data_IF_911966269392
#
_entry.id   IF_911966269392
#
_cell.length_a   1.000
_cell.length_b   1.000
_cell.length_c   1.000
_cell.angle_alpha   90.00
_cell.angle_beta   90.00
_cell.angle_gamma   90.00
#
_symmetry.space_group_name_H-M   'P 1'
#
loop_
_entity.id
_entity.type
_entity.pdbx_description
1 polymer ?
#
# COMPACT_ATOMS: atom_id res chain seq x y z
N UNK A 1 17.12 -4.71 0.74
CA UNK A 1 15.61 -4.60 1.10
C UNK A 1 15.66 -3.21 1.58
N UNK A 2 14.58 -2.59 0.48
CA UNK A 2 14.61 -1.48 0.85
C UNK A 2 13.43 -0.97 1.68
N UNK A 3 13.97 -0.48 3.41
CA UNK A 3 12.56 -0.20 3.89
C UNK A 3 12.72 1.21 4.26
N UNK A 4 11.22 1.52 4.22
CA UNK A 4 10.60 2.99 4.31
C UNK A 4 9.70 3.06 5.91
N UNK A 5 10.03 4.24 6.54
CA UNK A 5 9.52 4.60 7.35
C UNK A 5 8.23 5.55 7.05
N UNK A 6 7.42 5.49 7.77
CA UNK A 6 5.91 5.92 7.33
C UNK A 6 5.14 5.52 8.45
N UNK A 7 3.87 6.35 8.70
CA UNK A 7 2.73 6.34 9.23
C UNK A 7 1.47 6.14 8.90
N UNK A 8 0.64 5.24 8.65
CA UNK A 8 -0.08 4.77 7.87
C UNK A 8 -1.11 4.27 8.85
N UNK A 9 -2.41 4.62 8.84
CA UNK A 9 -3.69 3.62 9.34
C UNK A 9 -4.14 2.64 8.82
N UNK A 10 -4.02 0.96 8.92
CA UNK A 10 -4.84 0.50 8.39
C UNK A 10 -6.55 0.64 8.77
N UNK A 11 -7.26 0.68 7.31
CA UNK A 11 -8.25 0.73 7.36
C UNK A 11 -9.20 -0.61 7.77
N UNK A 12 -8.75 -1.55 6.41
CA UNK A 12 -8.90 -2.90 6.34
C UNK A 12 -8.16 -3.43 5.62
N UNK A 13 -8.32 -5.25 5.63
CA UNK A 13 -7.41 -5.81 4.70
C UNK A 13 -8.49 -7.04 4.21
N UNK A 14 -8.32 -7.16 3.20
CA UNK A 14 -8.85 -8.19 2.27
C UNK A 14 -8.09 -8.94 1.59
N UNK A 15 -8.86 -9.88 0.93
CA UNK A 15 -8.38 -10.86 -0.42
C UNK A 15 -8.15 -10.49 -1.61
N UNK A 16 -7.49 -10.18 -2.28
CA UNK A 16 -7.47 -9.18 -3.46
C UNK A 16 -7.74 -10.03 -4.75
N UNK A 17 -8.01 -10.71 -5.15
CA UNK A 17 -8.43 -11.87 -6.59
C UNK A 17 -7.46 -11.50 -7.89
N UNK A 18 -7.18 -10.11 -8.00
CA UNK A 18 -6.40 -9.30 -9.17
C UNK A 18 -4.84 -9.75 -8.96
N UNK A 19 -4.56 -9.44 -7.63
CA UNK A 19 -3.06 -9.73 -6.66
C UNK A 19 -2.88 -11.08 -6.46
N UNK A 20 -3.83 -11.88 -6.68
CA UNK A 20 -3.72 -12.91 -5.59
C UNK A 20 -3.19 -13.48 -4.47
N UNK A 21 -3.61 -12.24 -3.43
CA UNK A 21 -2.88 -11.90 -2.38
C UNK A 21 -3.51 -11.41 -1.51
N UNK A 22 -3.74 -11.11 -0.29
CA UNK A 22 -4.33 -10.26 1.01
C UNK A 22 -3.44 -8.91 0.88
N UNK A 23 -4.24 -7.83 0.68
CA UNK A 23 -4.04 -6.36 0.37
C UNK A 23 -4.75 -6.07 1.82
N UNK A 24 -3.50 -4.33 1.78
CA UNK A 24 -4.08 -3.43 2.92
C UNK A 24 -4.48 -2.49 2.74
N UNK A 25 -5.64 -1.44 3.04
CA UNK A 25 -6.19 -0.13 2.49
C UNK A 25 -4.86 0.68 3.70
N UNK A 26 -4.37 1.58 3.32
CA UNK A 26 -3.43 2.14 4.52
C UNK A 26 -3.63 3.59 4.09
N UNK A 27 -4.61 4.06 5.08
CA UNK A 27 -4.84 5.83 5.25
C UNK A 27 -3.28 6.50 5.58
N UNK A 28 -3.20 7.75 5.22
CA UNK A 28 -2.38 8.65 5.67
C UNK A 28 -2.97 10.18 6.04
N UNK A 29 -2.97 9.90 7.46
CA UNK A 29 -3.59 11.23 8.35
C UNK A 29 -3.34 12.62 7.73
N UNK A 30 -1.92 12.54 7.57
CA UNK A 30 -1.43 14.15 7.42
C UNK A 30 -1.58 14.51 5.68
N UNK A 31 -1.59 13.42 4.90
CA UNK A 31 -1.79 13.89 3.44
C UNK A 31 -3.41 13.84 2.89
N UNK A 32 -3.87 13.11 4.17
CA UNK A 32 -6.12 12.95 3.74
C UNK A 32 -5.96 11.95 2.30
N UNK A 33 -4.80 10.70 2.24
CA UNK A 33 -5.25 9.52 0.88
C UNK A 33 -5.05 8.67 1.22
N UNK A 34 -5.63 7.56 0.67
CA UNK A 34 -5.50 6.31 0.85
C UNK A 34 -4.69 5.53 -0.44
N UNK A 35 -4.10 4.34 -0.36
CA UNK A 35 -3.22 3.57 -1.23
C UNK A 35 -3.85 2.15 -0.60
N UNK A 36 -3.66 1.29 -1.65
CA UNK A 36 -4.07 -0.27 -1.48
C UNK A 36 -2.50 -0.61 -1.99
N UNK A 37 -1.79 -1.97 -0.60
CA UNK A 37 -0.81 -2.45 -1.20
C UNK A 37 -1.32 -3.54 -1.09
N UNK A 38 0.12 -4.62 -1.46
CA UNK A 38 -0.12 -6.16 -0.55
C UNK A 38 0.84 -6.19 0.96
N UNK A 39 -0.04 -6.86 1.77
CA UNK A 39 0.37 -6.87 2.83
C UNK A 39 1.43 -7.65 2.97
N UNK A 40 1.94 -8.26 2.29
CA UNK A 40 3.70 -8.55 2.53
C UNK A 40 4.51 -7.55 2.44
N UNK A 41 4.23 -6.32 2.25
CA UNK A 41 5.00 -5.12 2.22
C UNK A 41 4.94 -4.71 3.46
N UNK A 42 3.83 -4.99 4.45
CA UNK A 42 3.89 -4.45 5.79
C UNK A 42 4.98 -5.07 6.34
N UNK A 43 5.74 -4.02 7.27
CA UNK A 43 7.11 -4.47 8.14
C UNK A 43 6.88 -4.87 9.80
N UNK A 44 6.54 -3.06 9.96
CA UNK A 44 6.01 -3.27 11.03
C UNK A 44 4.60 -2.27 11.51
N UNK A 45 3.40 -2.97 12.01
CA UNK A 45 2.38 -2.97 12.31
C UNK A 45 2.35 -2.62 13.83
N UNK A 46 1.63 -1.61 14.92
CA UNK A 46 1.55 -1.04 15.80
C UNK A 46 0.34 -0.85 16.48
N UNK A 47 -0.13 -1.31 17.52
CA UNK A 47 -1.64 -1.02 18.09
C UNK A 47 -1.65 0.16 19.02
N UNK A 48 -2.37 1.30 18.39
CA UNK A 48 -2.32 2.33 19.39
C UNK A 48 -4.08 2.43 19.28
N UNK A 49 -4.31 3.10 20.42
CA UNK A 49 -5.59 3.37 20.74
C UNK A 49 -7.07 2.43 19.48
N UNK A 50 -6.76 1.08 19.95
CA UNK A 50 -7.86 0.40 18.73
C UNK A 50 -7.28 0.42 17.24
N UNK A 51 -6.39 1.36 17.04
CA UNK A 51 -6.09 1.34 15.56
C UNK A 51 -4.68 0.60 14.87
N UNK A 52 -4.72 -0.09 14.00
CA UNK A 52 -3.27 -0.28 13.57
C UNK A 52 -2.66 0.40 12.59
N UNK A 53 -1.35 0.61 13.06
CA UNK A 53 -0.32 1.55 12.88
C UNK A 53 0.77 1.26 12.07
N UNK A 54 0.36 1.27 10.74
CA UNK A 54 2.01 1.02 10.02
C UNK A 54 3.24 1.79 9.93
N UNK A 55 4.05 1.51 10.75
CA UNK A 55 5.42 2.36 11.16
C UNK A 55 6.64 2.08 10.26
N UNK A 56 6.50 1.15 9.09
CA UNK A 56 7.63 0.25 8.49
C UNK A 56 6.66 -0.44 7.52
N UNK A 57 7.59 -0.21 5.86
CA UNK A 57 6.96 -0.65 4.66
C UNK A 57 8.08 -1.93 4.28
N UNK A 58 8.27 -2.47 3.41
CA UNK A 58 10.00 -2.93 2.81
C UNK A 58 9.41 -3.13 1.43
N UNK A 59 10.06 -2.44 0.71
CA UNK A 59 9.95 -2.51 -0.66
C UNK A 59 8.38 -1.96 -1.49
N UNK A 60 7.64 -1.25 -0.63
CA UNK A 60 6.95 -0.63 -1.16
C UNK A 60 7.23 0.62 -1.76
N UNK A 61 7.34 0.16 -3.01
CA UNK A 61 7.47 1.57 -3.88
C UNK A 61 6.05 2.89 -4.10
N UNK A 62 6.08 3.86 -2.75
CA UNK A 62 5.65 4.25 -2.28
C UNK A 62 5.59 5.86 -3.07
N UNK A 63 6.30 6.26 -4.07
CA UNK A 63 7.23 7.29 -4.30
C UNK A 63 5.73 7.05 -5.77
N UNK A 64 5.60 8.32 -6.72
CA UNK A 64 5.12 8.35 -8.01
C UNK A 64 6.45 8.57 -8.20
N UNK A 65 7.17 7.66 -8.80
CA UNK A 65 8.10 7.90 -9.85
C UNK A 65 7.17 7.20 -11.01
N UNK A 66 7.97 8.10 -11.89
CA UNK A 66 7.40 8.08 -13.44
C UNK A 66 7.88 6.45 -13.85
N UNK A 67 8.28 5.03 -13.26
CA UNK A 67 8.03 4.16 -13.54
C UNK A 67 6.70 3.42 -12.63
N UNK A 68 6.23 3.90 -11.94
CA UNK A 68 4.70 3.36 -11.31
C UNK A 68 3.95 3.90 -12.45
N UNK A 69 4.09 4.96 -12.39
CA UNK A 69 2.71 5.65 -13.43
C UNK A 69 2.94 5.08 -15.16
N UNK A 70 4.12 4.85 -15.66
CA UNK A 70 4.05 3.99 -16.64
C UNK A 70 3.66 2.68 -16.35
N UNK A 71 3.97 1.70 -15.35
CA UNK A 71 3.37 0.44 -14.55
C UNK A 71 2.01 0.72 -14.74
N UNK A 72 1.40 2.08 -13.77
CA UNK A 72 -0.14 1.77 -13.99
C UNK A 72 -0.58 2.01 -15.29
N UNK A 73 -0.40 3.00 -16.09
CA UNK A 73 -0.80 3.19 -17.14
C UNK A 73 -0.84 2.05 -18.36
N UNK A 74 0.36 1.13 -18.35
CA UNK A 74 0.47 -0.13 -19.11
C UNK A 74 -0.64 -1.34 -18.62
N UNK A 75 -0.78 -1.08 -17.19
CA UNK A 75 -1.79 -1.73 -16.65
C UNK A 75 -3.28 -1.64 -17.08
N UNK A 76 -3.68 -0.22 -17.48
CA UNK A 76 -4.89 0.18 -17.90
C UNK A 76 -5.31 0.13 -19.19
N UNK A 77 -3.94 0.17 -20.06
CA UNK A 77 -4.10 -0.47 -21.95
C UNK A 77 -4.03 -1.41 -21.47
N UNK A 78 -4.23 -2.67 -20.95
CA UNK A 78 -4.05 -3.79 -21.34
C UNK A 78 -5.83 -4.51 -20.90
N UNK A 79 -6.74 -3.58 -20.53
CA UNK A 79 -7.75 -3.90 -19.39
C UNK A 79 -8.98 -3.13 -20.24
N UNK A 80 -8.20 -1.98 -20.76
CA UNK A 80 -8.94 -1.17 -21.73
C UNK A 80 -9.84 -1.72 -23.06
N UNK A 81 -8.73 -2.92 -23.61
CA UNK A 81 -8.80 -3.67 -24.84
C UNK A 81 -9.55 -5.29 -25.00
#
# INVERSE_FOLDING_TARGET
MIKQKCHFIIEHMYEDHDFNEQVAVLFNPIGLYTITIPSRHLQTVKHIDDQLIVTELTNAYLIPSQTVKEKKDEWRKRNDS
#
